data_IF_082966668017
#
_entry.id   IF_082966668017
#
_cell.length_a   1.000
_cell.length_b   1.000
_cell.length_c   1.000
_cell.angle_alpha   90.00
_cell.angle_beta   90.00
_cell.angle_gamma   90.00
#
_symmetry.space_group_name_H-M   'P 1'
#
loop_
_entity.id
_entity.type
_entity.pdbx_description
1 polymer ?
#
# COMPACT_ATOMS: atom_id res chain seq x y z
N UNK A 1 10.39 11.94 -27.07
CA UNK A 1 10.94 11.88 -25.68
C UNK A 1 10.06 13.29 -25.23
N UNK A 2 8.85 12.57 -24.88
CA UNK A 2 7.48 13.75 -24.34
C UNK A 2 7.88 13.74 -22.62
N UNK A 3 7.74 15.07 -21.77
CA UNK A 3 8.45 15.14 -20.61
C UNK A 3 7.59 14.10 -19.35
N UNK A 4 6.12 13.61 -19.96
CA UNK A 4 5.35 12.44 -18.85
C UNK A 4 6.52 11.39 -19.28
N UNK A 5 6.99 10.87 -20.06
CA UNK A 5 7.47 9.00 -20.35
C UNK A 5 8.62 9.45 -19.09
N UNK A 6 9.56 10.72 -18.87
CA UNK A 6 10.60 10.23 -18.12
C UNK A 6 10.40 10.73 -16.47
N UNK A 7 8.68 11.16 -16.31
CA UNK A 7 8.78 11.19 -14.46
C UNK A 7 7.98 9.60 -14.16
N UNK A 8 7.37 8.63 -15.39
CA UNK A 8 6.92 7.24 -14.74
C UNK A 8 7.78 6.44 -14.58
N UNK A 9 9.10 6.51 -15.72
CA UNK A 9 10.20 5.91 -15.14
C UNK A 9 11.15 6.16 -14.11
N UNK A 10 10.86 7.37 -13.84
CA UNK A 10 11.88 7.56 -12.62
C UNK A 10 10.77 7.23 -11.08
N UNK A 11 10.04 7.06 -11.39
CA UNK A 11 8.81 6.45 -10.12
C UNK A 11 8.95 4.81 -9.93
N UNK A 12 9.36 4.25 -11.33
CA UNK A 12 9.16 2.49 -11.11
C UNK A 12 11.01 2.72 -10.40
N UNK A 13 12.12 3.65 -11.03
CA UNK A 13 13.41 3.26 -10.49
C UNK A 13 13.57 3.30 -8.68
N UNK A 14 12.57 4.70 -8.52
CA UNK A 14 12.39 4.66 -6.80
C UNK A 14 12.02 3.92 -6.17
N UNK A 15 10.79 3.35 -6.93
CA UNK A 15 10.19 1.80 -5.97
C UNK A 15 11.19 0.20 -6.18
N UNK A 16 12.54 0.82 -6.92
CA UNK A 16 12.65 -0.75 -7.27
C UNK A 16 14.00 -0.45 -6.23
N UNK A 17 14.45 0.88 -5.99
CA UNK A 17 15.44 1.57 -5.23
C UNK A 17 15.00 0.92 -4.02
N UNK A 18 13.50 1.40 -3.45
CA UNK A 18 13.32 0.83 -2.16
C UNK A 18 13.01 -0.59 -1.43
N UNK A 19 12.64 -1.42 -2.60
CA UNK A 19 12.91 -2.46 -2.72
C UNK A 19 13.84 -3.36 -2.53
N UNK A 20 14.70 -2.80 -2.96
CA UNK A 20 16.58 -3.21 -2.91
C UNK A 20 17.52 -2.79 -1.59
N UNK A 21 16.66 -1.73 -0.87
CA UNK A 21 17.17 -1.49 0.09
C UNK A 21 16.70 -2.10 1.24
N UNK A 22 15.33 -2.85 1.24
CA UNK A 22 14.92 -3.57 2.27
C UNK A 22 15.62 -4.94 2.54
N UNK A 23 15.54 -5.58 3.99
CA UNK A 23 16.62 -6.80 4.24
C UNK A 23 15.88 -7.81 3.83
N UNK A 24 15.18 -8.01 2.31
CA UNK A 24 14.47 -9.10 1.82
C UNK A 24 15.19 -10.55 1.75
N UNK A 25 14.17 -11.81 1.73
CA UNK A 25 15.23 -13.05 1.62
C UNK A 25 15.57 -12.50 -0.25
N UNK A 26 16.39 -13.96 -0.31
CA UNK A 26 16.89 -13.55 -1.81
C UNK A 26 15.69 -13.93 -3.09
N UNK A 27 15.11 -15.23 -2.54
CA UNK A 27 14.05 -15.42 -3.36
C UNK A 27 12.54 -14.60 -3.38
N UNK A 28 12.24 -13.50 -2.58
CA UNK A 28 11.52 -12.07 -2.79
C UNK A 28 12.32 -11.06 -3.78
N UNK A 29 13.56 -10.82 -3.36
CA UNK A 29 14.69 -10.39 -3.94
C UNK A 29 14.27 -10.44 -5.78
N UNK A 30 15.08 -11.42 -6.17
CA UNK A 30 14.67 -12.40 -7.44
C UNK A 30 13.21 -12.00 -8.37
N UNK A 31 12.48 -12.57 -7.49
CA UNK A 31 11.19 -11.90 -8.07
C UNK A 31 10.92 -10.53 -8.35
N UNK A 32 11.23 -9.08 -7.24
CA UNK A 32 10.86 -8.43 -7.78
C UNK A 32 11.88 -7.75 -9.10
N UNK A 33 12.82 -8.38 -8.92
CA UNK A 33 13.98 -8.02 -9.55
C UNK A 33 14.52 -8.74 -11.25
N UNK A 34 13.52 -10.08 -11.24
CA UNK A 34 13.14 -9.95 -12.66
C UNK A 34 11.89 -10.35 -12.90
N UNK A 35 10.62 -10.96 -12.37
CA UNK A 35 9.34 -11.05 -12.50
C UNK A 35 8.59 -9.36 -12.88
N UNK A 36 8.65 -9.21 -11.36
CA UNK A 36 8.15 -7.55 -11.09
C UNK A 36 8.64 -6.79 -12.25
N UNK A 37 9.88 -6.38 -12.35
CA UNK A 37 11.05 -5.29 -13.13
C UNK A 37 10.20 -4.93 -14.58
N UNK A 38 10.50 -6.69 -15.36
CA UNK A 38 9.96 -6.42 -15.84
C UNK A 38 7.96 -6.46 -16.58
N UNK A 39 7.60 -6.55 -16.24
CA UNK A 39 6.19 -6.54 -15.84
C UNK A 39 5.60 -4.89 -15.70
N UNK A 40 6.50 -4.06 -15.12
CA UNK A 40 6.26 -2.90 -14.99
C UNK A 40 7.05 -1.80 -15.18
N UNK A 41 7.91 -2.47 -16.32
CA UNK A 41 8.92 -1.45 -17.03
C UNK A 41 8.51 -0.17 -17.50
N UNK A 42 7.18 -0.17 -18.31
CA UNK A 42 6.37 0.64 -19.17
C UNK A 42 5.03 1.17 -18.53
N UNK A 43 5.03 1.30 -17.08
CA UNK A 43 3.76 1.49 -16.58
C UNK A 43 4.40 3.13 -15.90
N UNK A 44 3.30 3.56 -15.93
CA UNK A 44 3.07 5.06 -15.29
C UNK A 44 2.63 5.23 -13.63
N UNK A 45 3.91 5.20 -13.13
CA UNK A 45 3.19 5.03 -11.68
C UNK A 45 3.60 6.34 -11.21
N UNK A 46 2.24 6.83 -10.34
CA UNK A 46 2.09 7.82 -9.60
C UNK A 46 2.55 7.66 -8.16
N UNK A 47 2.29 6.93 -7.86
CA UNK A 47 3.06 6.53 -6.47
C UNK A 47 3.13 5.30 -5.90
N UNK A 48 3.97 5.02 -4.67
CA UNK A 48 3.73 3.45 -4.51
C UNK A 48 3.98 3.12 -2.95
N UNK A 49 3.49 2.33 -2.14
CA UNK A 49 3.68 1.87 -1.17
C UNK A 49 4.59 0.60 -1.02
N UNK A 50 5.31 0.02 0.26
CA UNK A 50 6.00 -1.09 0.58
C UNK A 50 5.60 -1.09 2.27
N UNK A 51 5.49 -2.49 2.51
CA UNK A 51 5.76 -2.34 3.62
C UNK A 51 7.22 -3.49 4.30
N UNK A 52 7.78 -2.43 5.02
CA UNK A 52 9.37 -2.97 4.82
C UNK A 52 9.36 -4.80 5.83
N UNK A 53 8.49 -5.00 6.39
CA UNK A 53 8.19 -6.59 7.06
C UNK A 53 7.91 -7.66 5.84
N UNK A 54 7.38 -7.56 5.04
CA UNK A 54 6.88 -8.54 4.21
C UNK A 54 7.55 -8.09 2.71
N UNK A 55 7.77 -6.47 2.46
CA UNK A 55 7.90 -6.44 1.16
C UNK A 55 6.81 -6.72 0.04
N UNK A 56 5.72 -6.88 0.99
CA UNK A 56 4.28 -6.12 -0.11
C UNK A 56 4.33 -5.10 -0.74
N UNK A 57 4.23 -4.51 -1.69
CA UNK A 57 3.73 -3.35 -2.05
C UNK A 57 2.60 -2.46 -2.97
N UNK A 58 2.12 -1.90 -2.99
CA UNK A 58 1.17 -0.96 -3.43
C UNK A 58 1.90 0.08 -4.68
N UNK A 59 1.39 0.10 -5.55
CA UNK A 59 1.61 0.50 -7.10
C UNK A 59 0.81 1.51 -7.70
N UNK A 60 0.45 2.62 -7.05
CA UNK A 60 -0.66 3.46 -7.72
C UNK A 60 -0.02 3.90 -9.32
N UNK A 61 -1.51 3.69 -9.67
CA UNK A 61 -1.66 4.27 -11.23
C UNK A 61 -2.75 4.82 -11.90
N UNK A 62 -2.69 5.59 -12.77
CA UNK A 62 -3.81 6.62 -12.72
C UNK A 62 -5.29 6.44 -12.59
N UNK A 63 -5.18 4.76 -12.93
CA UNK A 63 -6.62 4.40 -13.43
C UNK A 63 -7.09 2.96 -12.41
N UNK A 64 -5.86 2.58 -11.70
CA UNK A 64 -5.72 1.36 -11.14
C UNK A 64 -4.45 0.99 -9.98
N UNK A 65 -4.47 0.18 -8.87
CA UNK A 65 -4.12 -0.34 -8.13
C UNK A 65 -3.37 -1.39 -8.62
N UNK A 66 -1.57 -1.71 -8.52
CA UNK A 66 -1.54 -2.77 -8.71
C UNK A 66 -0.43 -3.53 -7.34
N UNK A 67 -1.07 -4.37 -6.63
CA UNK A 67 -0.44 -4.83 -5.57
C UNK A 67 0.65 -6.39 -5.45
N UNK A 68 1.76 -6.11 -5.10
CA UNK A 68 2.62 -7.22 -5.26
C UNK A 68 2.81 -8.17 -4.24
N UNK A 69 2.60 -9.22 -4.16
CA UNK A 69 2.48 -10.33 -2.90
C UNK A 69 3.42 -10.92 -2.66
N UNK A 70 4.87 -10.74 -2.76
CA UNK A 70 6.17 -11.72 -2.63
C UNK A 70 6.23 -13.19 -2.37
N UNK A 71 4.95 -13.21 -0.92
CA UNK A 71 4.77 -14.41 -0.38
C UNK A 71 4.39 -15.51 -1.11
N UNK A 72 3.30 -15.08 -1.53
CA UNK A 72 2.34 -16.09 -2.82
C UNK A 72 2.90 -15.46 -4.49
N UNK A 73 3.74 -14.59 -4.42
CA UNK A 73 4.45 -14.63 -5.46
C UNK A 73 3.41 -13.89 -6.94
N UNK A 74 2.62 -13.40 -6.03
CA UNK A 74 1.12 -13.12 -6.99
C UNK A 74 1.26 -12.04 -7.14
N UNK A 75 1.00 -11.28 -8.73
CA UNK A 75 0.64 -9.30 -8.59
C UNK A 75 -1.06 -9.55 -9.19
N UNK A 76 -1.51 -8.28 -8.45
CA UNK A 76 -2.80 -8.32 -8.42
C UNK A 76 -3.29 -7.23 -8.83
N UNK A 77 -4.19 -6.88 -9.95
CA UNK A 77 -4.33 -5.39 -10.32
C UNK A 77 -6.43 -5.52 -10.00
N UNK A 78 -6.37 -3.99 -9.50
CA UNK A 78 -7.26 -3.49 -8.96
C UNK A 78 -7.64 -2.51 -9.42
N UNK A 79 -9.31 -2.23 -10.17
CA UNK A 79 -9.40 -0.43 -11.18
C UNK A 79 -9.93 0.31 -9.82
N UNK A 80 -9.24 1.48 -10.11
CA UNK A 80 -9.30 2.72 -9.44
C UNK A 80 -10.74 2.48 -8.87
N UNK A 81 -11.63 2.59 -9.15
CA UNK A 81 -13.36 2.96 -8.97
C UNK A 81 -14.00 1.82 -8.55
N UNK A 82 -13.15 0.66 -8.08
CA UNK A 82 -13.46 -0.56 -6.92
C UNK A 82 -12.50 -1.20 -5.85
N UNK A 83 -12.05 0.55 -5.56
CA UNK A 83 -11.38 0.51 -4.12
C UNK A 83 -11.86 1.53 -3.35
N UNK A 84 -11.89 0.97 -2.14
CA UNK A 84 -12.72 1.83 -1.03
C UNK A 84 -11.64 2.63 -0.12
N UNK A 85 -11.20 2.95 0.99
CA UNK A 85 -10.75 3.65 2.05
C UNK A 85 -11.64 3.79 2.71
N UNK A 86 -10.84 3.24 3.93
CA UNK A 86 -11.72 3.38 5.50
C UNK A 86 -10.96 4.08 6.53
N UNK A 87 -10.94 4.67 7.37
CA UNK A 87 -10.15 5.38 8.03
C UNK A 87 -11.30 5.88 9.55
N UNK A 88 -10.08 4.91 10.57
CA UNK A 88 -10.89 5.49 11.82
C UNK A 88 -9.99 6.21 12.74
N UNK A 89 -10.33 7.08 13.63
CA UNK A 89 -9.55 7.40 14.33
C UNK A 89 -10.09 8.35 15.61
N UNK A 90 -9.65 6.84 16.58
CA UNK A 90 -10.37 6.95 18.14
C UNK A 90 -9.67 7.74 19.32
N UNK A 91 -8.62 8.75 18.68
CA UNK A 91 -7.83 9.54 19.60
C UNK A 91 -9.18 10.80 20.31
N UNK A 92 -8.96 10.56 21.74
CA UNK A 92 -9.73 11.44 22.60
C UNK A 92 -11.45 10.45 22.94
N UNK A 93 -11.64 9.43 22.32
CA UNK A 93 -12.80 8.82 22.28
C UNK A 93 -12.45 8.36 23.99
N UNK A 94 -13.56 8.04 24.70
CA UNK A 94 -13.36 7.21 26.17
C UNK A 94 -13.38 5.95 25.61
N UNK A 95 -12.66 4.54 26.33
CA UNK A 95 -12.59 3.66 26.30
C UNK A 95 -13.89 2.96 26.23
N UNK A 96 -14.21 2.27 25.09
CA UNK A 96 -15.68 1.90 25.42
C UNK A 96 -15.16 0.54 26.60
N UNK A 97 -16.03 0.72 27.54
CA UNK A 97 -16.04 -0.39 29.11
C UNK A 97 -14.53 -0.76 29.22
N UNK A 98 -13.95 -1.88 30.35
CA UNK A 98 -12.90 -2.03 30.67
C UNK A 98 -12.98 -3.50 30.90
N UNK A 99 -14.18 -4.21 30.25
CA UNK A 99 -14.80 -5.64 30.04
C UNK A 99 -14.72 -6.21 28.70
N UNK A 100 -14.29 -5.71 28.26
CA UNK A 100 -13.54 -6.39 26.96
C UNK A 100 -12.21 -6.96 27.19
N UNK A 101 -11.60 -8.21 27.29
CA UNK A 101 -10.36 -8.95 27.31
C UNK A 101 -10.12 -8.86 25.49
N UNK A 102 -10.64 -8.34 24.90
CA UNK A 102 -10.05 -8.61 23.30
C UNK A 102 -9.21 -7.23 22.81
N UNK A 103 -8.16 -8.13 22.44
CA UNK A 103 -7.30 -7.15 21.49
C UNK A 103 -7.46 -5.60 21.38
N UNK A 104 -6.44 -4.66 22.57
CA UNK A 104 -6.48 -3.20 22.25
C UNK A 104 -6.62 -2.54 20.83
N UNK A 105 -7.98 -2.26 20.64
CA UNK A 105 -8.08 -1.45 19.57
C UNK A 105 -7.12 -0.54 18.45
N UNK A 106 -6.41 -0.49 17.61
CA UNK A 106 -5.47 0.88 17.03
C UNK A 106 -6.16 2.39 17.50
N UNK A 107 -5.59 3.14 17.80
CA UNK A 107 -5.67 4.56 17.95
C UNK A 107 -6.28 5.05 16.80
N UNK A 108 -5.22 4.82 15.94
CA UNK A 108 -5.93 4.95 14.45
C UNK A 108 -5.36 3.69 13.78
N UNK A 109 -6.65 3.64 12.84
CA UNK A 109 -6.52 2.89 11.47
C UNK A 109 -7.16 3.35 10.26
N UNK A 110 -6.23 2.50 9.03
CA UNK A 110 -6.91 3.04 7.77
C UNK A 110 -6.86 2.08 6.71
N UNK A 111 -7.42 1.70 6.18
CA UNK A 111 -7.71 0.50 4.97
C UNK A 111 -8.12 0.24 3.82
N UNK A 112 -7.08 0.60 2.79
CA UNK A 112 -7.59 0.42 1.35
C UNK A 112 -8.55 -0.70 0.67
N UNK A 113 -9.22 -1.20 1.00
CA UNK A 113 -10.12 -2.22 0.12
C UNK A 113 -10.79 -2.26 -0.71
N UNK A 114 -10.42 -3.52 -1.12
CA UNK A 114 -11.18 -4.10 -2.90
C UNK A 114 -12.05 -4.71 -2.37
N UNK A 115 -13.52 -4.53 -3.74
CA UNK A 115 -14.44 -5.79 -3.30
C UNK A 115 -14.42 -6.55 -4.27
N UNK A 116 -13.85 -7.88 -4.80
CA UNK A 116 -13.55 -8.81 -5.87
C UNK A 116 -14.23 -10.16 -5.23
N UNK A 117 -14.74 -10.85 -6.40
CA UNK A 117 -14.79 -12.28 -6.36
C UNK A 117 -13.33 -13.32 -6.21
N UNK A 118 -14.14 -14.37 -5.86
CA UNK A 118 -12.70 -15.22 -5.42
C UNK A 118 -11.58 -15.20 -4.58
N UNK A 119 -11.82 -14.59 -3.34
CA UNK A 119 -10.90 -14.47 -2.50
C UNK A 119 -9.34 -13.28 -3.01
N UNK A 120 -9.73 -12.53 -3.88
CA UNK A 120 -8.86 -11.73 -4.67
C UNK A 120 -9.03 -10.25 -4.05
N UNK A 121 -9.00 -10.01 -2.81
CA UNK A 121 -9.34 -9.10 -2.37
C UNK A 121 -8.45 -8.11 -2.09
N UNK A 122 -8.32 -6.67 -2.20
CA UNK A 122 -7.31 -5.82 -1.57
C UNK A 122 -7.74 -5.66 -0.17
N UNK A 123 -6.39 -5.91 0.42
CA UNK A 123 -6.52 -5.42 2.36
C UNK A 123 -5.34 -5.15 2.26
N UNK A 124 -5.02 -3.55 2.59
CA UNK A 124 -3.80 -3.13 2.45
C UNK A 124 -4.29 -2.09 3.70
N UNK A 125 -3.58 -2.18 5.08
CA UNK A 125 -4.02 -1.64 6.34
C UNK A 125 -2.78 -1.24 6.62
N UNK A 126 -2.88 -0.14 7.51
CA UNK A 126 -1.92 0.52 8.49
C UNK A 126 -3.09 1.62 10.07
N UNK A 127 -2.02 0.84 10.71
CA UNK A 127 -2.87 1.48 12.25
C UNK A 127 -1.43 1.46 12.97
N UNK A 128 -1.46 2.12 14.01
CA UNK A 128 -0.69 2.39 15.65
C UNK A 128 -1.81 2.66 16.56
N UNK A 129 -1.01 1.96 18.10
CA UNK A 129 -1.89 2.18 19.08
C UNK A 129 -1.02 3.20 20.03
N UNK A 130 -0.01 3.83 19.37
CA UNK A 130 0.60 5.43 19.72
C UNK A 130 0.19 6.63 19.07
N UNK A 131 -0.47 7.60 20.17
CA UNK A 131 -0.72 8.82 19.69
C UNK A 131 0.11 9.55 19.05
N UNK A 132 1.49 9.53 18.94
CA UNK A 132 2.68 10.03 18.09
C UNK A 132 2.91 9.58 16.92
N UNK A 133 2.29 8.39 16.36
CA UNK A 133 2.37 7.82 15.23
C UNK A 133 0.90 8.79 14.60
N UNK A 134 -0.02 9.12 14.92
CA UNK A 134 -1.18 9.21 13.72
C UNK A 134 -1.13 10.28 13.05
N UNK A 135 -0.05 11.61 13.34
CA UNK A 135 0.12 12.53 12.08
C UNK A 135 0.75 11.61 11.05
N UNK A 136 1.44 10.63 11.07
CA UNK A 136 2.37 9.97 10.11
C UNK A 136 1.54 9.64 9.21
N UNK A 137 0.98 8.31 10.29
CA UNK A 137 -0.44 7.80 9.28
C UNK A 137 -1.46 8.49 8.94
N UNK A 138 -1.89 9.58 9.21
CA UNK A 138 -2.76 10.80 8.75
C UNK A 138 -2.53 10.92 7.15
N UNK A 139 -0.98 11.53 7.34
CA UNK A 139 -0.44 12.39 6.05
C UNK A 139 -0.22 10.81 4.64
N UNK A 140 -0.30 9.59 5.41
CA UNK A 140 0.00 8.85 4.71
C UNK A 140 -1.51 8.16 4.16
N UNK A 141 -2.73 8.18 4.57
CA UNK A 141 -3.99 8.38 4.81
C UNK A 141 -4.40 8.70 3.18
N UNK A 142 -4.36 10.26 3.70
CA UNK A 142 -4.34 11.75 3.22
C UNK A 142 -3.65 11.48 1.51
N UNK A 143 -2.74 10.69 1.31
CA UNK A 143 -2.07 10.77 -0.33
C UNK A 143 -3.03 9.55 -0.72
N UNK A 144 -3.66 8.57 0.04
CA UNK A 144 -4.25 7.53 -0.56
C UNK A 144 -5.97 8.12 -1.28
N UNK A 145 -6.74 8.85 -0.25
CA UNK A 145 -7.77 10.04 -0.52
C UNK A 145 -7.66 10.84 -1.39
N UNK A 146 -6.54 11.11 -1.66
CA UNK A 146 -6.19 12.37 -2.49
C UNK A 146 -6.32 11.75 -3.90
N UNK A 147 -5.34 10.67 -3.62
CA UNK A 147 -5.17 9.28 -4.80
C UNK A 147 -6.29 9.23 -5.77
N UNK A 148 -7.56 8.26 -4.66
CA UNK A 148 -8.83 8.43 -4.84
C UNK A 148 -9.32 8.76 -5.64
N UNK A 149 -9.29 10.38 -5.54
CA UNK A 149 -10.53 11.32 -6.07
C UNK A 149 -9.55 12.19 -7.24
N UNK A 150 -8.60 11.79 -7.32
CA UNK A 150 -8.26 12.47 -8.66
C UNK A 150 -8.65 12.05 -10.25
#
# INVERSE_FOLDING_TARGET
>A
MTPAEGEGQLQVQVFLDGISDLDLNTKTRDWYTMDVSTMIQDIDIVDHEIDDETGCSLLFLRNSVIHCCPDSQRIKHYPKHLIHCFVENRSGRKPLSETSNTSKEPVFFAELFSISPCEEQLNWSVGSHLEGDVPRLQARTARWLRYLNS
#
